data_IF_473540163782
#
_entry.id   IF_473540163782
#
_cell.length_a   1.000
_cell.length_b   1.000
_cell.length_c   1.000
_cell.angle_alpha   90.00
_cell.angle_beta   90.00
_cell.angle_gamma   90.00
#
_symmetry.space_group_name_H-M   'P 1'
#
loop_
_entity.id
_entity.type
_entity.pdbx_description
1 polymer ?
#
# COMPACT_ATOMS: atom_id res chain seq x y z
N UNK A 1 29.27 -32.00 -8.25
CA UNK A 1 28.89 -30.03 -8.94
C UNK A 1 27.63 -29.89 -9.37
N UNK A 2 26.69 -31.53 -9.09
CA UNK A 2 25.33 -31.14 -9.16
C UNK A 2 24.69 -30.99 -7.96
N UNK A 3 25.11 -31.35 -6.80
CA UNK A 3 24.46 -31.34 -5.55
C UNK A 3 24.15 -29.79 -5.03
N UNK A 4 25.01 -28.90 -5.20
CA UNK A 4 25.03 -27.40 -4.46
C UNK A 4 24.18 -25.96 -5.43
N UNK A 5 23.42 -26.65 -5.97
CA UNK A 5 22.48 -26.03 -6.92
C UNK A 5 21.36 -26.36 -6.37
N UNK A 6 20.81 -27.04 -5.19
CA UNK A 6 19.37 -27.70 -4.87
C UNK A 6 19.46 -27.37 -3.31
N UNK A 7 19.62 -26.21 -3.04
CA UNK A 7 19.82 -25.75 -1.82
C UNK A 7 19.57 -23.90 -1.54
N UNK A 8 18.94 -23.48 -2.59
CA UNK A 8 18.25 -22.21 -2.43
C UNK A 8 16.78 -22.26 -2.63
N UNK A 9 16.39 -22.99 -1.16
CA UNK A 9 15.56 -22.23 -0.35
C UNK A 9 14.34 -22.04 -1.00
N UNK A 10 13.66 -22.38 -1.29
CA UNK A 10 12.25 -22.36 -0.83
C UNK A 10 12.02 -21.80 0.34
N UNK A 11 12.98 -20.08 0.77
CA UNK A 11 12.26 -19.38 1.91
C UNK A 11 11.24 -18.99 1.34
N UNK A 12 9.52 -19.05 2.13
CA UNK A 12 8.67 -18.61 2.08
C UNK A 12 8.62 -17.04 2.24
N UNK A 13 8.00 -16.65 0.73
CA UNK A 13 8.55 -14.93 0.51
C UNK A 13 7.63 -14.00 2.18
N UNK A 14 6.48 -15.05 2.39
CA UNK A 14 5.72 -15.04 3.87
C UNK A 14 6.18 -15.05 4.65
N UNK A 15 6.80 -16.02 5.04
CA UNK A 15 8.33 -16.42 6.08
C UNK A 15 8.90 -15.09 6.34
N UNK A 16 9.15 -14.38 5.15
CA UNK A 16 10.59 -13.53 4.98
C UNK A 16 9.71 -12.26 5.60
N UNK A 17 8.78 -11.49 5.54
CA UNK A 17 7.71 -11.03 5.69
C UNK A 17 7.33 -10.59 7.12
N UNK A 18 7.26 -11.80 7.47
CA UNK A 18 6.89 -11.63 8.72
C UNK A 18 7.43 -11.57 9.89
N UNK A 19 8.95 -12.55 9.74
CA UNK A 19 10.09 -12.20 10.76
C UNK A 19 10.82 -10.66 10.65
N UNK A 20 10.58 -9.96 9.37
CA UNK A 20 11.11 -8.79 9.50
C UNK A 20 9.85 -8.00 9.93
N UNK A 21 8.49 -8.28 9.87
CA UNK A 21 7.56 -7.20 10.72
C UNK A 21 7.88 -7.69 12.11
N UNK A 22 8.13 -9.19 12.52
CA UNK A 22 8.10 -9.27 13.96
C UNK A 22 9.04 -8.11 14.40
N UNK A 23 10.85 -8.23 14.03
CA UNK A 23 11.35 -7.60 14.49
C UNK A 23 11.96 -6.34 14.36
N UNK A 24 11.04 -5.93 13.25
CA UNK A 24 10.96 -4.21 13.22
C UNK A 24 10.22 -3.59 13.99
N UNK A 25 8.98 -4.46 14.94
CA UNK A 25 8.12 -4.27 15.37
C UNK A 25 8.71 -4.32 17.21
N UNK A 26 9.52 -4.76 17.39
CA UNK A 26 9.97 -5.41 18.74
C UNK A 26 11.39 -3.95 18.70
N UNK A 27 12.24 -3.74 18.03
CA UNK A 27 13.24 -2.76 17.99
C UNK A 27 12.34 -1.45 17.47
N UNK A 28 11.11 -0.93 17.59
CA UNK A 28 10.83 0.18 17.03
C UNK A 28 10.21 0.70 18.38
N UNK A 29 9.62 -0.19 19.01
CA UNK A 29 8.95 0.07 20.30
C UNK A 29 9.75 0.23 21.56
N UNK A 30 10.55 -0.93 20.87
CA UNK A 30 11.97 -0.33 22.23
C UNK A 30 12.92 0.98 22.19
N UNK A 31 13.02 1.33 20.95
CA UNK A 31 13.03 3.06 21.00
C UNK A 31 12.57 3.63 21.52
N UNK A 32 11.27 3.73 20.89
CA UNK A 32 10.02 4.30 21.62
C UNK A 32 9.86 4.35 23.14
N UNK A 33 10.24 3.27 23.63
CA UNK A 33 10.38 3.55 25.63
C UNK A 33 11.48 4.33 25.74
N UNK A 34 12.69 3.85 24.92
CA UNK A 34 14.13 4.48 25.20
C UNK A 34 13.84 6.24 25.28
N UNK A 35 13.15 6.61 24.21
CA UNK A 35 13.81 8.21 23.97
C UNK A 35 12.52 8.83 25.15
N UNK A 36 11.70 8.11 25.96
CA UNK A 36 10.83 7.88 27.03
C UNK A 36 9.82 9.37 26.84
N UNK A 37 9.30 9.84 25.92
CA UNK A 37 8.02 10.72 25.42
C UNK A 37 6.52 9.96 25.79
N UNK A 38 6.65 8.44 26.50
CA UNK A 38 5.49 7.83 26.49
C UNK A 38 4.38 7.81 25.28
N UNK A 39 5.00 7.69 24.07
CA UNK A 39 4.49 7.46 22.48
C UNK A 39 4.46 6.03 22.45
N UNK A 40 2.77 5.18 21.45
CA UNK A 40 2.82 3.95 21.74
C UNK A 40 2.20 4.03 20.30
N UNK A 41 3.18 2.43 19.43
CA UNK A 41 3.07 2.59 18.17
C UNK A 41 1.43 2.42 17.65
N UNK A 42 0.21 2.94 16.75
CA UNK A 42 -0.71 2.73 16.31
C UNK A 42 -0.70 1.44 14.88
N UNK A 43 -1.27 0.70 14.94
CA UNK A 43 -1.34 -0.10 13.60
C UNK A 43 -3.07 0.03 12.75
N UNK A 44 -2.39 -0.04 11.43
CA UNK A 44 -3.74 0.03 10.13
C UNK A 44 -3.95 -0.68 9.53
N UNK A 45 -4.89 -1.38 9.77
CA UNK A 45 -4.51 -2.59 9.22
C UNK A 45 -3.74 -4.18 9.10
N UNK A 46 -4.22 -3.89 10.61
CA UNK A 46 -3.02 -5.25 11.32
C UNK A 46 -2.95 -6.10 10.91
N UNK A 47 -1.79 -7.20 10.04
CA UNK A 47 -1.93 -8.11 9.82
C UNK A 47 -2.26 -8.51 8.12
N UNK A 48 -2.51 -7.62 7.96
CA UNK A 48 -2.94 -7.33 6.63
C UNK A 48 -2.23 -7.13 5.38
N UNK A 49 -2.15 -7.41 4.39
CA UNK A 49 -1.17 -6.98 3.00
C UNK A 49 -0.91 -5.23 3.02
N UNK A 50 -1.75 -4.37 3.40
CA UNK A 50 -1.72 -3.15 3.25
C UNK A 50 -1.85 -2.45 4.95
N UNK A 51 -0.68 -3.07 5.64
CA UNK A 51 -0.89 -3.05 7.05
C UNK A 51 0.43 -1.34 6.80
N UNK A 52 0.15 -0.80 7.53
CA UNK A 52 0.63 0.38 8.40
C UNK A 52 0.68 0.96 9.62
N UNK A 53 1.86 2.36 10.12
CA UNK A 53 1.65 2.16 11.12
C UNK A 53 2.02 3.50 11.60
N UNK A 54 1.44 4.29 12.26
CA UNK A 54 1.81 5.28 12.97
C UNK A 54 2.18 5.55 14.59
N UNK A 55 3.02 6.69 14.82
CA UNK A 55 2.92 6.71 16.25
C UNK A 55 1.43 7.66 17.17
N UNK A 56 1.15 6.66 17.82
CA UNK A 56 -0.55 6.98 18.43
C UNK A 56 -0.90 8.77 18.27
N UNK A 57 -1.62 9.39 18.14
CA UNK A 57 -1.85 10.66 18.26
C UNK A 57 -2.47 10.84 19.57
N UNK A 58 -2.84 12.21 20.20
CA UNK A 58 -3.81 12.60 20.94
C UNK A 58 -4.92 11.93 20.88
N UNK A 59 -5.73 11.59 19.86
CA UNK A 59 -6.91 11.21 19.39
C UNK A 59 -7.74 12.43 18.88
N UNK A 60 -7.13 13.40 19.20
CA UNK A 60 -7.26 14.33 18.10
C UNK A 60 -6.61 15.12 16.81
N UNK A 61 -5.60 14.73 16.89
CA UNK A 61 -4.35 14.62 16.07
C UNK A 61 -3.97 13.03 15.09
N UNK A 62 -3.93 12.96 13.89
CA UNK A 62 -2.98 12.32 13.44
C UNK A 62 -1.42 12.30 13.15
N UNK A 63 -0.73 11.43 13.51
CA UNK A 63 0.93 11.68 12.87
C UNK A 63 0.93 10.99 11.68
N UNK A 64 1.91 10.86 10.79
CA UNK A 64 2.29 10.35 9.69
C UNK A 64 1.86 9.12 9.49
N UNK A 65 1.36 8.39 8.47
CA UNK A 65 1.47 6.54 8.47
C UNK A 65 2.94 6.37 7.85
N UNK A 66 4.00 5.16 8.28
CA UNK A 66 4.58 4.49 7.35
C UNK A 66 3.59 3.06 6.90
N UNK A 67 3.94 2.42 5.58
CA UNK A 67 3.87 1.12 4.81
C UNK A 67 4.79 0.28 5.89
N UNK A 68 4.25 -0.78 6.36
CA UNK A 68 5.22 -1.95 6.44
C UNK A 68 5.79 -2.88 5.64
N UNK A 69 5.30 -2.63 4.22
CA UNK A 69 6.02 -3.30 2.79
C UNK A 69 6.58 -2.16 2.62
N UNK A 70 6.86 -1.16 2.58
CA UNK A 70 7.92 -0.10 2.49
C UNK A 70 8.96 -0.42 3.58
N UNK A 71 8.71 -0.59 4.60
CA UNK A 71 9.90 -0.88 5.72
C UNK A 71 10.59 -2.79 5.21
N UNK A 72 9.53 -3.59 5.07
CA UNK A 72 10.02 -4.61 4.54
C UNK A 72 10.92 -4.37 3.18
N UNK A 73 10.44 -3.81 2.21
CA UNK A 73 11.25 -3.94 0.62
C UNK A 73 12.45 -2.89 1.23
N UNK A 74 12.93 -2.23 2.18
CA UNK A 74 13.96 -0.81 2.57
C UNK A 74 14.75 -2.01 3.42
N UNK A 75 14.27 -3.03 4.06
CA UNK A 75 15.26 -3.62 5.30
C UNK A 75 16.07 -5.43 4.26
N UNK A 76 14.81 -5.67 3.28
CA UNK A 76 15.00 -7.22 3.28
C UNK A 76 15.10 -6.84 1.76
N UNK A 77 14.78 -6.89 0.57
CA UNK A 77 14.40 -6.71 -0.37
C UNK A 77 15.64 -5.54 -0.82
N UNK A 78 15.63 -4.64 -0.47
CA UNK A 78 16.48 -3.30 -0.82
C UNK A 78 18.22 -3.71 -0.50
N UNK A 79 17.67 -4.17 1.37
CA UNK A 79 18.64 -4.28 2.12
C UNK A 79 19.33 -2.32 1.91
N UNK A 80 18.81 -1.78 2.16
CA UNK A 80 19.34 -0.26 2.22
C UNK A 80 19.62 -0.07 3.39
N UNK A 81 18.83 -0.30 4.38
CA UNK A 81 18.89 -0.74 6.28
C UNK A 81 19.00 -1.30 6.60
N UNK A 82 19.64 -1.68 8.18
CA UNK A 82 19.09 -2.30 8.88
C UNK A 82 18.11 -1.89 10.07
N UNK A 83 17.74 -2.86 10.17
CA UNK A 83 16.76 -3.00 11.25
C UNK A 83 16.01 -2.12 12.57
N UNK A 84 17.44 -1.77 13.06
CA UNK A 84 17.29 -0.67 13.97
C UNK A 84 17.98 1.00 13.22
N UNK A 85 18.40 0.56 12.11
CA UNK A 85 18.77 2.43 11.84
C UNK A 85 17.59 2.38 10.80
N UNK A 86 16.47 1.51 10.59
CA UNK A 86 15.40 2.18 9.49
C UNK A 86 13.88 2.64 10.87
N UNK A 87 14.51 1.73 12.07
CA UNK A 87 13.30 2.57 13.33
C UNK A 87 14.04 3.67 13.56
N UNK A 88 15.47 4.24 13.75
CA UNK A 88 15.71 5.25 14.29
C UNK A 88 15.44 6.49 13.28
N UNK A 89 15.29 5.88 11.94
CA UNK A 89 15.25 7.04 10.64
C UNK A 89 13.53 7.46 11.10
N UNK A 90 12.64 6.29 10.85
CA UNK A 90 11.48 6.93 10.72
C UNK A 90 11.18 7.16 11.94
N UNK A 91 11.32 7.02 13.52
CA UNK A 91 11.33 7.69 14.90
C UNK A 91 11.76 9.44 14.22
N UNK A 92 12.55 9.83 13.74
CA UNK A 92 13.32 10.92 13.35
C UNK A 92 12.40 11.67 12.36
N UNK A 93 11.75 10.72 11.74
CA UNK A 93 10.78 11.68 10.93
C UNK A 93 9.56 12.23 11.21
N UNK A 94 8.75 11.64 12.53
CA UNK A 94 8.00 11.86 13.50
C UNK A 94 8.19 12.69 14.11
N UNK A 95 9.35 13.32 14.73
CA UNK A 95 9.97 14.46 15.60
C UNK A 95 9.62 16.03 14.84
N UNK A 96 9.35 15.81 13.35
CA UNK A 96 9.59 17.64 13.07
C UNK A 96 8.31 17.14 12.12
N UNK A 97 7.77 15.60 12.29
CA UNK A 97 6.18 15.87 11.75
C UNK A 97 5.40 16.93 11.74
N UNK A 98 4.42 17.45 10.95
CA UNK A 98 3.30 17.90 10.86
C UNK A 98 2.28 16.90 11.24
N UNK A 99 1.25 17.61 12.11
CA UNK A 99 0.00 16.54 12.54
C UNK A 99 -1.13 17.47 11.73
N UNK A 100 -2.07 16.95 11.92
CA UNK A 100 -3.46 16.98 11.28
C UNK A 100 -4.64 16.68 12.12
N UNK A 101 -5.63 17.56 11.95
CA UNK A 101 -6.19 17.06 12.74
C UNK A 101 -7.14 15.71 12.00
N UNK A 102 -7.82 15.43 13.28
CA UNK A 102 -8.33 14.04 13.09
C UNK A 102 -9.91 13.80 12.12
N UNK A 103 -10.44 15.13 12.30
CA UNK A 103 -11.53 15.74 11.63
C UNK A 103 -11.45 15.53 10.08
N UNK A 104 -9.95 16.05 9.85
CA UNK A 104 -9.66 16.46 8.66
C UNK A 104 -9.17 15.09 7.80
N UNK A 105 -8.73 14.08 8.64
CA UNK A 105 -8.50 12.70 7.76
C UNK A 105 -9.88 11.91 7.46
N UNK A 106 -11.05 11.94 8.70
CA UNK A 106 -12.01 11.11 8.57
C UNK A 106 -13.22 11.87 7.72
N UNK A 107 -13.18 12.27 6.67
CA UNK A 107 -13.66 12.63 5.72
C UNK A 107 -14.34 11.36 4.56
N UNK A 108 -15.25 11.07 4.38
CA UNK A 108 -15.94 10.30 3.06
C UNK A 108 -14.59 10.79 2.16
N UNK A 109 -14.74 11.73 1.51
CA UNK A 109 -13.76 11.89 0.33
C UNK A 109 -12.37 11.64 0.43
N UNK A 110 -11.44 11.23 1.46
CA UNK A 110 -10.46 10.65 1.66
C UNK A 110 -10.23 9.32 1.86
N UNK A 111 -11.35 8.66 1.47
CA UNK A 111 -11.85 7.02 1.46
C UNK A 111 -11.28 6.37 0.37
N UNK A 112 -10.24 5.52 0.54
CA UNK A 112 -10.08 4.44 -0.74
C UNK A 112 -10.73 3.07 -0.33
N UNK A 113 -10.94 2.44 -1.93
CA UNK A 113 -10.60 0.67 -1.75
C UNK A 113 -9.68 0.27 -1.84
N UNK A 114 -9.38 -0.73 -0.67
CA UNK A 114 -8.29 -1.58 -0.56
C UNK A 114 -8.60 -3.21 -0.63
N UNK A 115 -8.67 -4.45 -1.74
CA UNK A 115 -9.33 -5.43 -1.95
C UNK A 115 -8.02 -6.40 -1.52
N UNK A 116 -8.50 -7.52 -0.77
CA UNK A 116 -7.47 -8.69 -0.06
C UNK A 116 -8.53 -10.08 -0.13
N UNK A 117 -7.55 -11.03 -0.23
CA UNK A 117 -8.64 -12.47 -0.25
C UNK A 117 -9.17 -12.21 1.44
N UNK A 118 -10.28 -12.78 1.20
CA UNK A 118 -10.88 -12.87 2.49
C UNK A 118 -10.63 -14.22 3.33
N UNK A 119 -10.60 -15.09 2.71
CA UNK A 119 -10.33 -16.53 3.23
C UNK A 119 -8.85 -16.47 4.37
N UNK A 120 -7.71 -15.74 3.56
CA UNK A 120 -6.59 -15.32 4.51
C UNK A 120 -6.50 -14.13 5.47
N UNK A 121 -7.50 -13.28 5.33
CA UNK A 121 -7.67 -12.27 6.35
C UNK A 121 -8.71 -12.05 6.92
N UNK A 122 -9.75 -12.80 7.53
CA UNK A 122 -11.07 -12.97 7.53
C UNK A 122 -10.76 -12.58 9.66
N UNK A 123 -10.10 -13.45 9.71
CA UNK A 123 -9.96 -13.69 11.29
C UNK A 123 -8.81 -12.17 11.80
N UNK A 124 -8.49 -11.38 11.03
CA UNK A 124 -7.49 -10.49 11.61
C UNK A 124 -8.54 -9.03 11.08
N UNK A 125 -9.38 -9.44 9.98
CA UNK A 125 -10.73 -8.09 9.77
C UNK A 125 -11.73 -8.37 11.21
N UNK A 126 -11.93 -9.30 11.28
CA UNK A 126 -12.70 -9.23 12.65
C UNK A 126 -12.15 -9.17 13.62
N UNK A 127 -10.88 -9.73 14.39
CA UNK A 127 -10.00 -9.01 15.58
C UNK A 127 -9.89 -7.50 16.09
N UNK A 128 -9.29 -6.69 14.48
CA UNK A 128 -9.17 -5.55 14.62
C UNK A 128 -10.15 -4.42 14.12
N UNK A 129 -11.77 -5.18 13.86
CA UNK A 129 -12.78 -4.38 14.20
C UNK A 129 -12.72 -3.36 12.71
N UNK A 130 -12.01 -3.68 11.22
CA UNK A 130 -11.97 -3.40 10.48
C UNK A 130 -13.10 -3.61 9.48
N UNK A 131 -13.45 -2.51 8.67
CA UNK A 131 -15.26 -2.39 8.01
C UNK A 131 -14.50 -3.08 7.09
N UNK A 132 -15.47 -3.67 6.13
CA UNK A 132 -15.27 -4.91 4.89
C UNK A 132 -16.48 -5.44 4.29
N UNK A 133 -16.73 -5.23 2.46
CA UNK A 133 -17.51 -5.50 2.31
C UNK A 133 -16.98 -7.01 1.90
N UNK A 134 -18.01 -8.24 1.88
CA UNK A 134 -17.55 -8.97 1.24
C UNK A 134 -17.91 -9.61 -0.31
N UNK A 135 -16.83 -9.55 -1.21
CA UNK A 135 -17.23 -9.93 -2.60
C UNK A 135 -16.49 -10.73 -3.47
N UNK A 136 -17.37 -11.60 -3.21
CA UNK A 136 -16.84 -13.36 -3.42
C UNK A 136 -15.95 -13.69 -2.79
N UNK A 137 -14.34 -13.62 -3.12
CA UNK A 137 -13.48 -14.65 -2.55
C UNK A 137 -12.44 -13.17 -1.87
N UNK A 138 -13.30 -12.09 -1.74
CA UNK A 138 -12.43 -10.99 -1.37
C UNK A 138 -13.08 -10.06 -0.37
N UNK A 139 -12.42 -9.94 0.34
CA UNK A 139 -12.79 -8.72 1.37
C UNK A 139 -12.39 -7.19 1.41
N UNK A 140 -13.85 -6.27 0.49
CA UNK A 140 -13.26 -5.28 0.06
C UNK A 140 -12.91 -4.16 1.71
N UNK A 141 -12.12 -3.56 1.52
CA UNK A 141 -11.58 -3.00 2.94
C UNK A 141 -11.33 -1.33 2.49
N UNK A 142 -11.98 -0.39 3.62
CA UNK A 142 -11.80 0.83 3.09
C UNK A 142 -11.09 1.65 4.50
N UNK A 143 -9.95 2.26 3.99
CA UNK A 143 -9.08 3.17 4.33
C UNK A 143 -9.22 4.70 4.26
N UNK A 144 -8.93 5.69 5.04
CA UNK A 144 -8.61 7.13 4.76
C UNK A 144 -7.48 7.15 4.29
N UNK A 145 -6.95 7.90 3.28
CA UNK A 145 -5.96 8.25 2.70
C UNK A 145 -5.88 10.03 2.68
N UNK A 146 -4.73 10.06 3.10
CA UNK A 146 -4.89 11.65 3.13
C UNK A 146 -3.19 11.49 2.36
N UNK A 147 -2.67 12.18 1.30
CA UNK A 147 -1.55 12.79 1.17
C UNK A 147 -1.45 14.52 1.24
N UNK A 148 -0.15 14.94 1.52
CA UNK A 148 0.39 15.83 1.42
C UNK A 148 2.06 15.86 0.58
N UNK A 149 2.92 16.84 0.24
CA UNK A 149 4.21 16.88 -0.55
C UNK A 149 4.53 15.49 -0.37
N UNK A 150 4.76 15.41 1.41
CA UNK A 150 6.20 14.80 1.73
C UNK A 150 5.99 13.83 2.55
N UNK A 151 4.08 13.88 3.23
CA UNK A 151 3.91 12.68 4.52
C UNK A 151 2.20 12.10 3.40
N UNK A 152 2.23 11.14 4.15
CA UNK A 152 0.77 10.08 3.61
C UNK A 152 0.35 10.29 5.36
N UNK A 153 -0.88 10.01 5.50
CA UNK A 153 -1.41 9.64 6.76
C UNK A 153 -2.74 9.00 6.19
N UNK A 154 -3.07 7.79 7.16
CA UNK A 154 -4.02 6.69 6.70
C UNK A 154 -4.67 6.26 8.13
N UNK A 155 -5.90 6.02 8.41
CA UNK A 155 -6.47 5.19 9.34
C UNK A 155 -7.77 3.91 8.80
N UNK A 156 -7.50 2.85 9.53
CA UNK A 156 -9.09 2.17 9.52
C UNK A 156 -10.68 2.92 9.26
N UNK A 157 -10.90 2.49 8.29
CA UNK A 157 -12.23 2.76 8.51
C UNK A 157 -13.28 1.52 9.05
N UNK A 158 -13.84 1.80 10.30
CA UNK A 158 -14.47 1.34 11.35
C UNK A 158 -16.15 1.59 10.97
N UNK A 159 -16.82 0.47 11.92
CA UNK A 159 -18.21 0.55 11.87
C UNK A 159 -18.73 1.87 12.48
N UNK A 160 -17.73 2.29 13.74
CA UNK A 160 -18.46 4.11 14.20
C UNK A 160 -18.79 4.90 12.90
N UNK A 161 -17.87 5.31 12.24
CA UNK A 161 -17.97 5.70 11.05
C UNK A 161 -18.75 5.87 10.13
N UNK A 162 -19.88 4.55 10.06
CA UNK A 162 -20.59 4.10 8.79
C UNK A 162 -21.84 4.78 9.87
N UNK A 163 -22.06 4.69 10.98
CA UNK A 163 -22.71 4.82 12.17
C UNK A 163 -23.08 6.33 12.33
N UNK A 164 -21.60 7.25 11.90
CA UNK A 164 -21.71 8.72 11.64
C UNK A 164 -22.33 9.23 10.63
N UNK A 165 -22.07 8.78 9.42
CA UNK A 165 -22.44 8.91 8.49
C UNK A 165 -24.13 8.51 7.89
N UNK A 166 -24.21 7.68 8.96
CA UNK A 166 -25.82 7.22 8.62
C UNK A 166 -26.04 6.49 7.37
N UNK A 167 -24.92 5.54 7.17
CA UNK A 167 -25.04 4.69 5.94
C UNK A 167 -24.28 3.43 5.90
N UNK A 168 -24.45 2.39 5.16
CA UNK A 168 -23.66 0.60 5.71
C UNK A 168 -22.43 0.84 4.35
N UNK A 169 -22.00 -0.63 4.40
CA UNK A 169 -21.06 -0.56 3.96
C UNK A 169 -20.74 -0.42 2.07
N UNK A 170 -22.06 -1.37 1.92
CA UNK A 170 -22.47 -0.96 0.30
C UNK A 170 -22.56 0.33 -0.34
N UNK A 171 -23.27 1.57 0.83
CA UNK A 171 -23.45 2.75 0.25
C UNK A 171 -22.39 3.20 0.66
N UNK A 172 -21.04 2.99 1.33
CA UNK A 172 -19.96 3.44 1.07
C UNK A 172 -19.76 3.09 0.10
N UNK A 173 -19.17 2.13 -0.24
CA UNK A 173 -18.51 1.36 -1.48
C UNK A 173 -18.75 1.86 -2.62
N UNK A 174 -20.11 2.33 -2.84
CA UNK A 174 -21.04 2.89 -3.76
C UNK A 174 -20.26 4.45 -3.75
N UNK A 175 -20.45 5.42 -2.81
CA UNK A 175 -19.70 6.55 -2.77
C UNK A 175 -18.74 6.93 -3.31
N UNK A 176 -17.78 6.11 -2.67
CA UNK A 176 -16.20 6.32 -2.81
C UNK A 176 -15.71 5.47 -4.55
N UNK A 177 -16.21 4.67 -5.17
CA UNK A 177 -15.91 4.18 -6.44
C UNK A 177 -16.09 5.24 -7.31
N UNK A 178 -16.30 6.67 -7.74
CA UNK A 178 -16.73 6.75 -8.70
C UNK A 178 -15.25 8.45 -8.75
N UNK A 179 -14.03 8.58 -7.91
CA UNK A 179 -12.97 9.06 -7.80
C UNK A 179 -12.43 9.39 -8.94
N UNK A 180 -11.80 10.45 -9.27
CA UNK A 180 -10.77 10.34 -10.42
C UNK A 180 -9.56 9.81 -10.42
N UNK A 181 -9.36 9.42 -11.70
CA UNK A 181 -7.76 8.21 -11.40
C UNK A 181 -6.93 9.06 -10.98
N UNK A 182 -6.60 10.04 -10.42
CA UNK A 182 -5.30 11.41 -10.14
C UNK A 182 -6.13 11.15 -8.48
N UNK A 183 -6.91 11.28 -8.49
CA UNK A 183 -7.49 11.65 -6.75
C UNK A 183 -7.40 10.09 -6.06
N UNK A 184 -6.99 8.80 -6.77
CA UNK A 184 -6.94 7.80 -6.22
C UNK A 184 -5.27 7.28 -6.32
N UNK A 185 -4.33 8.27 -7.10
CA UNK A 185 -2.61 8.07 -7.02
C UNK A 185 -2.99 6.86 -7.96
N UNK A 186 -3.79 6.70 -9.18
CA UNK A 186 -3.62 5.75 -9.77
C UNK A 186 -2.99 6.13 -11.31
N UNK A 187 -1.97 5.34 -12.03
CA UNK A 187 -1.16 5.32 -13.04
C UNK A 187 -1.04 4.68 -13.91
N UNK A 188 -1.60 4.66 -15.22
CA UNK A 188 -1.32 3.45 -16.03
C UNK A 188 -0.37 4.04 -17.28
N UNK A 189 0.61 3.16 -16.86
CA UNK A 189 2.02 3.28 -17.72
C UNK A 189 1.77 1.92 -18.22
N UNK A 190 2.53 2.56 -19.94
CA UNK A 190 2.76 1.72 -20.90
C UNK A 190 4.52 1.00 -20.42
N UNK A 191 4.60 -0.28 -20.05
CA UNK A 191 5.49 -0.77 -19.19
C UNK A 191 7.08 -0.92 -20.27
N UNK A 192 6.64 -0.92 -21.51
CA UNK A 192 7.53 -0.55 -22.41
C UNK A 192 8.04 0.30 -23.07
N UNK A 193 7.15 1.36 -22.95
CA UNK A 193 7.49 2.88 -23.01
C UNK A 193 8.33 3.54 -21.97
N UNK A 194 8.18 2.90 -20.95
CA UNK A 194 8.77 2.79 -19.51
C UNK A 194 10.45 2.80 -19.53
N UNK A 195 10.40 1.83 -19.52
CA UNK A 195 11.46 0.86 -19.75
C UNK A 195 12.53 1.68 -20.16
N UNK A 196 12.22 1.59 -21.71
CA UNK A 196 12.76 2.12 -22.88
C UNK A 196 13.01 4.04 -22.60
N UNK A 197 12.41 4.48 -21.90
CA UNK A 197 12.61 6.36 -21.42
C UNK A 197 13.72 5.94 -20.41
N UNK A 198 13.70 4.96 -19.26
CA UNK A 198 14.57 4.62 -18.33
C UNK A 198 16.17 4.25 -18.80
N UNK A 199 15.53 3.78 -19.65
CA UNK A 199 17.26 3.36 -20.39
C UNK A 199 18.03 4.15 -21.61
N UNK A 200 16.89 4.71 -21.76
CA UNK A 200 17.25 6.08 -23.06
C UNK A 200 18.37 7.08 -21.78
N UNK A 201 17.80 7.22 -20.86
CA UNK A 201 18.62 8.23 -20.15
C UNK A 201 20.10 7.35 -19.26
N UNK A 202 20.09 6.47 -19.50
CA UNK A 202 21.66 5.46 -19.32
C UNK A 202 22.60 5.28 -20.27
N UNK A 203 23.81 5.97 -20.24
CA UNK A 203 24.50 5.55 -21.15
C UNK A 203 25.80 4.94 -21.27
N UNK A 204 25.61 3.94 -20.18
CA UNK A 204 26.07 2.72 -20.05
C UNK A 204 25.88 1.30 -21.00
N UNK A 205 24.67 1.84 -21.22
CA UNK A 205 23.76 0.26 -22.14
C UNK A 205 23.71 0.69 -24.00
N UNK A 206 24.21 0.20 -24.46
CA UNK A 206 23.99 -0.02 -25.69
C UNK A 206 22.74 -1.13 -26.24
N UNK A 207 22.00 -0.14 -26.81
CA UNK A 207 20.82 -0.92 -27.94
C UNK A 207 21.07 -1.55 -29.11
N UNK A 208 20.20 -2.57 -29.34
CA UNK A 208 20.31 -3.45 -30.64
C UNK A 208 19.11 -2.75 -31.39
N UNK A 209 18.86 -2.94 -32.50
CA UNK A 209 17.39 -2.52 -33.41
C UNK A 209 15.91 -2.97 -32.92
N UNK A 210 15.02 -2.39 -32.85
CA UNK A 210 14.05 -2.36 -32.33
C UNK A 210 13.13 -3.03 -33.22
N UNK A 211 13.53 -3.63 -34.43
CA UNK A 211 13.04 -4.82 -35.30
C UNK A 211 12.44 -5.73 -34.83
N UNK A 212 12.86 -6.53 -33.92
CA UNK A 212 12.63 -7.78 -33.00
C UNK A 212 11.51 -8.05 -31.56
N UNK A 213 11.24 -6.74 -31.53
CA UNK A 213 10.50 -6.72 -30.47
C UNK A 213 9.11 -7.31 -30.86
N UNK A 214 8.32 -7.93 -30.64
CA UNK A 214 6.55 -8.28 -30.92
C UNK A 214 5.85 -7.36 -30.18
N UNK A 215 4.77 -7.41 -31.34
CA UNK A 215 3.91 -5.93 -31.28
C UNK A 215 2.98 -6.19 -30.08
N UNK A 216 2.95 -7.74 -29.56
CA UNK A 216 2.25 -7.89 -28.00
C UNK A 216 2.85 -7.69 -26.80
N UNK A 217 4.61 -7.47 -27.09
CA UNK A 217 5.33 -7.03 -25.73
C UNK A 217 5.61 -5.27 -25.72
N UNK A 218 4.53 -4.63 -26.42
CA UNK A 218 4.55 -3.70 -26.49
C UNK A 218 2.99 -2.96 -25.81
N UNK A 219 2.52 -3.61 -25.58
CA UNK A 219 0.51 -3.54 -25.26
C UNK A 219 0.16 -4.01 -23.69
N UNK A 220 1.95 -4.26 -22.80
CA UNK A 220 1.86 -4.47 -21.74
C UNK A 220 1.78 -2.79 -20.71
N UNK A 221 0.43 -3.12 -20.11
CA UNK A 221 0.80 -1.68 -19.40
C UNK A 221 0.37 -2.36 -17.85
N UNK A 222 1.00 -1.56 -17.38
CA UNK A 222 0.78 -1.76 -15.64
C UNK A 222 -0.18 -0.22 -14.94
N UNK A 223 -1.06 -1.05 -14.20
CA UNK A 223 -1.71 0.11 -12.95
C UNK A 223 -1.39 -0.22 -12.05
N UNK A 224 -0.82 1.37 -11.28
CA UNK A 224 0.26 1.19 -10.42
C UNK A 224 -1.00 2.12 -9.88
N UNK A 225 -0.82 1.75 -8.39
CA UNK A 225 -1.67 3.12 -7.45
C UNK A 225 -1.03 2.42 -6.04
N UNK A 226 -1.98 3.27 -4.92
CA UNK A 226 -1.61 3.09 -3.72
C UNK A 226 -2.38 2.05 -3.08
N UNK A 227 -3.31 1.69 -4.02
CA UNK A 227 -4.55 0.59 -3.43
C UNK A 227 -4.30 -0.48 -4.35
N UNK A 228 -3.14 -0.96 -5.58
CA UNK A 228 -3.05 -2.25 -6.24
C UNK A 228 -4.22 -1.97 -7.54
N UNK A 229 -4.73 -3.97 -7.08
CA UNK A 229 -5.65 -4.17 -7.69
C UNK A 229 -7.21 -3.51 -7.21
N UNK A 230 -7.36 -3.08 -6.31
CA UNK A 230 -8.22 -2.05 -5.98
C UNK A 230 -8.94 -1.02 -7.17
N UNK A 231 -8.08 -0.50 -7.75
CA UNK A 231 -8.33 -0.08 -9.07
C UNK A 231 -9.18 0.11 -9.77
N UNK A 232 -9.30 -1.41 -10.00
CA UNK A 232 -10.53 -2.02 -10.67
C UNK A 232 -11.91 -1.89 -10.39
N UNK A 233 -11.94 -1.67 -9.23
CA UNK A 233 -13.05 -0.91 -8.60
C UNK A 233 -13.31 0.39 -9.06
N UNK A 234 -12.80 1.03 -9.53
CA UNK A 234 -13.41 2.89 -10.12
C UNK A 234 -13.79 2.54 -11.63
N UNK A 235 -14.90 2.91 -11.92
CA UNK A 235 -14.91 2.64 -13.38
C UNK A 235 -14.63 3.90 -14.04
N UNK A 236 -14.22 5.10 -13.80
CA UNK A 236 -13.05 5.88 -14.23
C UNK A 236 -11.58 5.54 -14.88
N UNK A 237 -10.98 4.58 -13.81
CA UNK A 237 -9.83 4.16 -13.87
C UNK A 237 -10.07 2.95 -15.24
N UNK A 238 -11.45 2.34 -14.79
CA UNK A 238 -11.59 1.14 -16.24
C UNK A 238 -11.76 1.67 -17.51
N UNK A 239 -12.63 2.96 -17.29
CA UNK A 239 -12.50 3.68 -18.73
C UNK A 239 -11.49 3.96 -19.51
N UNK A 240 -10.60 4.54 -18.62
CA UNK A 240 -9.18 5.02 -19.41
C UNK A 240 -8.29 3.56 -19.51
N UNK A 241 -8.30 2.98 -18.86
CA UNK A 241 -7.80 1.40 -19.46
C UNK A 241 -8.18 0.65 -20.24
N UNK A 242 -9.56 0.85 -20.74
CA UNK A 242 -10.56 0.11 -22.04
C UNK A 242 -10.18 1.80 -23.24
N UNK A 243 -10.02 2.28 -22.84
CA UNK A 243 -9.58 3.41 -23.75
C UNK A 243 -7.76 3.13 -24.25
N UNK A 244 -7.40 2.91 -23.63
CA UNK A 244 -5.64 2.70 -23.77
C UNK A 244 -5.52 1.43 -24.20
N UNK A 245 -5.99 0.30 -24.16
CA UNK A 245 -5.87 -1.24 -24.34
C UNK A 245 -6.82 -1.63 -25.13
N UNK A 246 -8.25 -1.38 -25.58
CA UNK A 246 -9.45 -2.00 -26.20
C UNK A 246 -10.15 -2.65 -24.82
N UNK A 247 -11.26 -3.17 -25.50
CA UNK A 247 -12.53 -4.10 -24.50
C UNK A 247 -12.31 -5.45 -24.30
N UNK A 248 -11.29 -6.36 -24.81
CA UNK A 248 -10.91 -7.24 -24.37
C UNK A 248 -9.78 -7.28 -23.79
N UNK A 249 -9.54 -7.58 -22.65
CA UNK A 249 -8.93 -7.52 -21.49
C UNK A 249 -8.35 -8.70 -20.11
N UNK A 250 -7.50 -9.38 -19.92
CA UNK A 250 -7.32 -10.07 -18.91
C UNK A 250 -6.59 -9.29 -17.74
N UNK A 251 -7.24 -9.11 -16.70
CA UNK A 251 -6.49 -8.27 -15.91
C UNK A 251 -6.16 -10.24 -14.92
N UNK A 252 -4.26 -9.99 -14.90
CA UNK A 252 -3.73 -10.94 -14.24
C UNK A 252 -3.60 -10.17 -12.61
#
# INVERSE_FOLDING_TARGET
MAERRAKMRDYDEDQAYDEVREDFIEEFKDQLKQRGKGEEMEFIAEGTPFESFMIKGDGASICPSMSMELVYINCYTIAAYEIDEAARYILGMHDNAERIACEQLEQIDNVLIFPMNLSKYWEKLEKNHITYMPYRDMAITFQFIYETENRSYCKDVKEDHLIQWGINVEELFEKVRYKEVEEIGTQIINVYDNVKKSLENNQSIIFSSVEDVREEARQVYQVYGVNGFGAVFYPKVMEEVIKKLGGDMVIV
#
